data_IF_845623419631
#
_entry.id   IF_845623419631
#
_cell.length_a   1.000
_cell.length_b   1.000
_cell.length_c   1.000
_cell.angle_alpha   90.00
_cell.angle_beta   90.00
_cell.angle_gamma   90.00
#
_symmetry.space_group_name_H-M   'P 1'
#
loop_
_entity.id
_entity.type
_entity.pdbx_description
1 polymer ?
#
# COMPACT_ATOMS: atom_id res chain seq x y z
N UNK A 1 34.66 -11.65 49.67
CA UNK A 1 34.13 -12.33 49.23
C UNK A 1 32.56 -11.94 48.78
N UNK A 2 32.83 -10.74 47.69
CA UNK A 2 31.36 -10.46 46.80
C UNK A 2 30.87 -10.90 46.25
N UNK A 3 29.90 -11.90 45.97
CA UNK A 3 28.97 -12.29 44.83
C UNK A 3 28.04 -10.99 44.28
N UNK A 4 28.94 -11.37 43.11
CA UNK A 4 28.35 -10.71 41.75
C UNK A 4 26.97 -11.27 41.30
N UNK A 5 25.92 -11.02 41.76
CA UNK A 5 24.57 -11.26 41.15
C UNK A 5 24.60 -11.04 39.18
N UNK A 6 24.69 -11.43 38.85
CA UNK A 6 24.01 -11.26 37.48
C UNK A 6 22.72 -11.62 37.33
N UNK A 7 22.24 -10.03 36.95
CA UNK A 7 20.85 -9.98 36.52
C UNK A 7 21.05 -10.25 35.14
N UNK A 8 20.77 -11.53 34.34
CA UNK A 8 20.12 -11.67 33.28
C UNK A 8 18.86 -11.41 32.74
N UNK A 9 18.58 -9.78 32.34
CA UNK A 9 17.37 -9.13 31.84
C UNK A 9 16.73 -10.23 31.05
N UNK A 10 15.95 -11.01 31.79
CA UNK A 10 14.51 -11.96 31.35
C UNK A 10 13.87 -10.59 31.02
N UNK A 11 13.39 -9.87 30.10
CA UNK A 11 12.66 -9.40 28.77
C UNK A 11 11.85 -10.72 28.67
N UNK A 12 10.57 -10.82 28.61
CA UNK A 12 9.91 -11.99 28.21
C UNK A 12 9.55 -12.05 26.56
N UNK A 13 9.94 -13.14 26.67
CA UNK A 13 9.99 -13.51 25.11
C UNK A 13 8.70 -12.91 24.15
N UNK A 14 8.69 -12.15 23.33
CA UNK A 14 7.55 -11.40 22.60
C UNK A 14 7.12 -12.81 21.69
N UNK A 15 5.72 -12.45 21.67
CA UNK A 15 5.06 -13.69 20.81
C UNK A 15 5.76 -13.74 19.08
N UNK A 16 5.54 -14.95 18.46
CA UNK A 16 5.96 -14.98 17.29
C UNK A 16 5.37 -13.57 16.17
N UNK A 17 4.24 -13.68 16.23
CA UNK A 17 3.20 -12.64 15.29
C UNK A 17 3.81 -11.31 15.95
N UNK A 18 4.10 -10.80 17.00
CA UNK A 18 4.76 -9.04 17.31
C UNK A 18 5.78 -9.43 16.71
N UNK A 19 7.07 -10.31 16.83
CA UNK A 19 8.53 -10.07 16.84
C UNK A 19 8.28 -10.13 15.09
N UNK A 20 7.23 -10.41 14.26
CA UNK A 20 7.02 -10.43 13.04
C UNK A 20 6.90 -9.31 12.71
N UNK A 21 5.54 -8.52 13.26
CA UNK A 21 5.27 -7.13 13.13
C UNK A 21 6.17 -6.41 13.10
N UNK A 22 7.53 -6.33 14.46
CA UNK A 22 8.53 -5.15 14.72
C UNK A 22 9.16 -5.50 13.41
N UNK A 23 9.84 -6.53 12.65
CA UNK A 23 10.69 -7.05 12.07
C UNK A 23 10.10 -6.30 10.36
N UNK A 24 8.80 -6.34 10.37
CA UNK A 24 7.94 -6.03 9.13
C UNK A 24 8.32 -4.15 8.87
N UNK A 25 7.80 -3.62 10.32
CA UNK A 25 8.12 -2.30 10.75
C UNK A 25 9.08 -1.87 10.34
N UNK A 26 10.57 -2.31 10.85
CA UNK A 26 11.63 -1.92 10.87
C UNK A 26 12.88 -1.72 8.80
N UNK A 27 11.86 -3.21 8.67
CA UNK A 27 12.15 -3.37 6.91
C UNK A 27 11.31 -2.26 6.20
N UNK A 28 10.33 -1.58 6.46
CA UNK A 28 9.66 -0.51 5.82
C UNK A 28 10.56 0.26 6.01
N UNK A 29 10.80 0.72 7.13
CA UNK A 29 11.96 1.94 7.32
C UNK A 29 13.09 1.91 6.60
N UNK A 30 13.79 0.68 6.72
CA UNK A 30 14.80 0.42 6.34
C UNK A 30 15.01 0.57 4.86
N UNK A 31 13.75 0.02 4.32
CA UNK A 31 13.97 -0.60 2.59
C UNK A 31 13.68 1.16 1.92
N UNK A 32 12.79 1.84 3.02
CA UNK A 32 12.02 3.22 2.27
C UNK A 32 13.28 4.29 2.15
N UNK A 33 14.10 4.56 3.21
CA UNK A 33 15.52 5.36 3.44
C UNK A 33 16.50 4.67 2.74
N UNK A 34 17.23 3.56 2.57
CA UNK A 34 18.44 2.85 2.08
C UNK A 34 18.35 2.35 0.50
N UNK A 35 16.71 2.56 0.08
CA UNK A 35 16.57 1.44 -0.68
C UNK A 35 17.08 0.05 -1.03
N UNK A 36 16.36 -1.01 -1.48
CA UNK A 36 16.46 -2.18 -1.14
C UNK A 36 17.77 -2.98 -1.47
N UNK A 37 18.65 -2.58 -2.42
CA UNK A 37 19.66 -2.72 -2.70
C UNK A 37 20.79 -2.65 -1.39
N UNK A 38 20.91 -1.41 -0.97
CA UNK A 38 21.83 -0.91 0.13
C UNK A 38 21.05 -1.76 1.59
N UNK A 39 19.85 -1.65 1.59
CA UNK A 39 19.54 -1.96 2.96
C UNK A 39 20.22 -3.22 3.16
N UNK A 40 20.73 -3.35 4.60
CA UNK A 40 21.30 -4.28 5.23
C UNK A 40 20.10 -5.11 6.27
N UNK A 41 20.29 -6.65 6.14
CA UNK A 41 19.82 -7.37 7.08
C UNK A 41 20.33 -7.21 8.52
N UNK A 42 21.30 -7.05 8.76
CA UNK A 42 21.86 -7.06 9.92
C UNK A 42 21.21 -5.49 11.01
N UNK A 43 21.09 -4.34 10.27
CA UNK A 43 20.52 -3.27 10.73
C UNK A 43 18.88 -3.02 10.75
N UNK A 44 18.15 -4.09 9.86
CA UNK A 44 16.79 -4.21 9.89
C UNK A 44 16.93 -5.05 11.22
N UNK A 45 17.28 -6.24 11.66
CA UNK A 45 17.45 -6.69 12.78
C UNK A 45 17.47 -5.72 14.35
N UNK A 46 18.69 -5.04 14.27
CA UNK A 46 19.15 -3.97 15.39
C UNK A 46 17.96 -3.54 15.33
N UNK A 47 17.27 -2.77 14.51
CA UNK A 47 16.05 -1.68 14.45
C UNK A 47 15.08 -2.24 15.29
N UNK A 48 14.82 -3.85 14.90
CA UNK A 48 13.54 -4.60 15.31
C UNK A 48 13.62 -4.96 16.55
N UNK A 49 14.75 -4.72 17.72
CA UNK A 49 15.38 -5.04 18.64
C UNK A 49 15.41 -6.87 18.57
N UNK A 50 15.67 -7.34 17.55
CA UNK A 50 15.75 -9.19 17.49
C UNK A 50 17.30 -9.63 17.21
N UNK A 51 17.92 -10.87 17.35
CA UNK A 51 19.48 -10.96 16.76
C UNK A 51 18.85 -11.57 15.71
N UNK A 52 20.04 -11.51 14.79
CA UNK A 52 19.95 -12.01 13.44
C UNK A 52 19.58 -13.35 12.74
N UNK A 53 19.74 -14.30 14.14
CA UNK A 53 19.31 -15.71 13.38
C UNK A 53 18.04 -15.69 13.91
N UNK A 54 17.29 -14.79 14.65
CA UNK A 54 15.72 -14.60 14.54
C UNK A 54 15.13 -14.21 13.43
N UNK A 55 15.89 -13.17 12.97
CA UNK A 55 15.51 -12.26 11.23
C UNK A 55 15.40 -13.42 10.30
N UNK A 56 16.16 -13.97 10.43
CA UNK A 56 16.37 -15.40 9.35
C UNK A 56 15.76 -16.55 9.47
N UNK A 57 15.07 -16.79 10.98
CA UNK A 57 13.89 -17.82 11.21
C UNK A 57 12.93 -17.40 10.70
N UNK A 58 12.57 -16.20 10.98
CA UNK A 58 11.08 -15.39 10.34
C UNK A 58 11.14 -14.87 8.42
N UNK A 59 12.42 -15.11 8.31
CA UNK A 59 12.68 -14.27 6.51
C UNK A 59 13.86 -14.67 6.05
N UNK A 60 13.76 -16.09 5.11
CA UNK A 60 15.17 -16.45 4.70
C UNK A 60 15.97 -15.54 3.88
N UNK A 61 15.37 -14.91 3.26
CA UNK A 61 16.22 -13.87 2.48
C UNK A 61 15.60 -12.18 2.72
N UNK A 62 16.26 -11.45 1.90
CA UNK A 62 16.08 -10.10 2.08
C UNK A 62 14.61 -9.66 1.15
N UNK A 63 15.21 -10.95 0.31
CA UNK A 63 13.54 -10.69 -1.17
C UNK A 63 12.36 -11.09 -0.24
N UNK A 64 12.79 -12.16 0.61
CA UNK A 64 11.08 -12.52 1.68
C UNK A 64 10.55 -11.79 2.43
N UNK A 65 11.33 -11.13 2.99
CA UNK A 65 11.33 -9.99 3.90
C UNK A 65 10.61 -8.98 3.06
N UNK A 66 11.22 -8.47 2.21
CA UNK A 66 10.85 -6.81 1.27
C UNK A 66 9.19 -7.70 0.88
N UNK A 67 9.24 -9.24 0.02
CA UNK A 67 7.79 -9.47 -0.38
C UNK A 67 7.21 -9.36 0.81
N UNK A 68 7.11 -9.64 1.78
CA UNK A 68 6.70 -9.84 2.66
C UNK A 68 6.01 -8.72 3.16
N UNK A 69 7.17 -7.44 3.24
CA UNK A 69 6.61 -5.93 3.66
C UNK A 69 5.73 -5.52 2.19
N UNK A 70 5.73 -5.83 1.07
CA UNK A 70 4.88 -5.23 -0.11
C UNK A 70 3.98 -6.20 0.02
N UNK A 71 3.20 -7.10 0.38
CA UNK A 71 2.31 -7.87 0.54
C UNK A 71 1.51 -7.37 1.84
N UNK A 72 1.76 -7.11 2.80
CA UNK A 72 1.43 -6.14 3.93
C UNK A 72 0.57 -5.09 3.50
N UNK A 73 1.68 -4.16 2.42
CA UNK A 73 0.70 -2.75 2.24
C UNK A 73 0.04 -3.08 1.29
N UNK A 74 0.01 -4.39 0.09
CA UNK A 74 -1.12 -4.04 -0.68
C UNK A 74 -2.38 -4.72 -0.06
N UNK A 75 -1.95 -5.78 0.77
CA UNK A 75 -3.66 -5.86 1.34
C UNK A 75 -4.00 -5.40 2.50
N UNK A 76 -3.64 -4.13 2.91
CA UNK A 76 -4.07 -2.76 3.23
C UNK A 76 -4.60 -1.78 2.44
N UNK A 77 -4.14 -1.41 1.30
CA UNK A 77 -4.65 -0.97 0.24
C UNK A 77 -5.94 -1.02 -0.32
N UNK A 78 -5.70 -2.86 -0.90
CA UNK A 78 -7.02 -3.30 -1.19
C UNK A 78 -8.16 -3.38 -0.62
N UNK A 79 -7.91 -3.63 0.97
CA UNK A 79 -8.71 -3.45 2.05
C UNK A 79 -9.29 -2.24 2.25
N UNK A 80 -9.04 -1.17 1.73
CA UNK A 80 -9.53 0.02 2.74
C UNK A 80 -10.54 0.97 0.79
N UNK A 81 -9.75 0.38 -0.19
CA UNK A 81 -10.50 0.60 -1.01
C UNK A 81 -11.84 -0.51 -1.25
N UNK A 82 -12.07 -1.33 -0.49
CA UNK A 82 -13.33 -2.43 -0.64
C UNK A 82 -13.99 -1.67 0.26
N UNK A 83 -13.56 -1.55 1.44
CA UNK A 83 -14.31 -0.88 2.76
C UNK A 83 -14.83 0.67 2.53
N UNK A 84 -14.06 1.76 1.54
CA UNK A 84 -14.47 2.71 0.86
C UNK A 84 -15.80 2.28 -0.43
N UNK A 85 -16.01 0.73 -1.18
CA UNK A 85 -16.93 0.73 -1.98
C UNK A 85 -17.98 0.40 -1.23
N UNK A 86 -17.92 -0.65 -0.27
CA UNK A 86 -18.77 -1.01 0.93
C UNK A 86 -19.66 0.45 1.91
N UNK A 87 -19.14 1.31 1.82
CA UNK A 87 -19.42 2.63 2.43
C UNK A 87 -20.69 3.21 2.62
N UNK A 88 -21.20 3.09 0.95
CA UNK A 88 -22.32 3.41 0.77
C UNK A 88 -22.74 2.64 -0.46
N UNK A 89 -23.99 3.38 -0.95
CA UNK A 89 -24.79 2.64 -2.02
C UNK A 89 -25.54 3.48 -3.01
N UNK A 90 -24.81 4.15 -2.77
CA UNK A 90 -24.36 5.42 -3.98
C UNK A 90 -23.41 5.58 -4.79
N UNK A 91 -23.30 4.99 -6.11
CA UNK A 91 -22.22 5.45 -7.18
C UNK A 91 -20.99 6.63 -7.02
N UNK A 92 -21.90 7.74 -7.11
CA UNK A 92 -21.25 9.00 -7.36
C UNK A 92 -20.53 9.29 -5.93
N UNK A 93 -21.06 8.52 -4.55
CA UNK A 93 -20.37 8.07 -3.46
C UNK A 93 -19.27 7.58 -3.58
N UNK A 94 -19.27 6.40 -3.84
CA UNK A 94 -18.48 5.43 -4.13
C UNK A 94 -16.90 5.61 -5.22
N UNK A 95 -17.21 6.25 -6.11
CA UNK A 95 -16.44 6.52 -6.70
C UNK A 95 -15.31 7.96 -6.23
N UNK A 96 -15.95 8.64 -5.58
CA UNK A 96 -15.40 9.62 -4.77
C UNK A 96 -14.71 9.20 -2.92
N UNK A 97 -15.60 8.07 -2.41
CA UNK A 97 -14.87 6.90 -1.10
C UNK A 97 -13.05 6.36 -1.94
N UNK A 98 -13.41 5.78 -3.00
CA UNK A 98 -12.64 5.17 -3.69
C UNK A 98 -11.08 6.05 -3.65
N UNK A 99 -11.57 6.91 -4.07
CA UNK A 99 -10.56 7.93 -4.42
C UNK A 99 -10.11 8.72 -3.46
N UNK A 100 -10.79 9.08 -2.41
CA UNK A 100 -10.38 9.72 -0.80
C UNK A 100 -9.44 8.48 -0.40
N UNK A 101 -10.10 7.50 -0.42
CA UNK A 101 -9.42 6.05 -0.04
C UNK A 101 -8.07 5.90 0.11
N UNK A 102 -7.96 5.70 -1.47
CA UNK A 102 -6.39 5.83 -2.78
C UNK A 102 -5.52 6.94 -2.31
N UNK A 103 -6.07 8.22 -2.09
CA UNK A 103 -5.14 9.57 -1.76
C UNK A 103 -5.10 9.28 -0.42
N UNK A 104 -6.01 9.14 0.20
CA UNK A 104 -5.55 8.72 2.02
C UNK A 104 -4.51 8.04 2.35
N UNK A 105 -4.68 6.57 1.61
CA UNK A 105 -3.38 5.36 1.62
C UNK A 105 -2.09 6.19 1.83
N UNK A 106 -2.18 7.35 0.32
CA UNK A 106 -0.69 7.60 0.03
C UNK A 106 -0.03 8.78 0.71
N UNK A 107 -0.92 9.45 1.73
CA UNK A 107 -0.69 10.75 2.37
C UNK A 107 -0.21 10.40 3.83
N UNK A 108 -0.92 9.32 3.93
CA UNK A 108 -0.75 8.73 5.38
C UNK A 108 0.27 7.53 5.54
N UNK A 109 0.49 6.93 4.72
CA UNK A 109 1.56 5.80 4.43
C UNK A 109 2.95 5.89 3.43
N UNK A 110 3.61 7.26 3.40
CA UNK A 110 4.33 7.69 2.63
C UNK A 110 5.53 6.81 2.28
N UNK A 111 5.81 6.03 3.72
CA UNK A 111 7.03 4.47 3.62
C UNK A 111 6.26 3.54 2.88
N UNK A 112 5.18 3.60 2.56
CA UNK A 112 4.51 2.44 1.90
C UNK A 112 4.59 2.91 0.62
N UNK A 113 3.71 4.12 0.37
CA UNK A 113 4.37 4.64 -0.97
C UNK A 113 5.08 4.46 -1.78
N UNK A 114 5.94 5.00 -1.43
CA UNK A 114 7.34 4.65 -1.76
C UNK A 114 8.25 3.32 -2.13
N UNK A 115 7.26 1.91 -1.22
CA UNK A 115 7.92 0.76 -1.17
C UNK A 115 7.21 0.26 -2.97
N UNK A 116 6.22 0.57 -2.75
CA UNK A 116 4.96 0.21 -3.66
C UNK A 116 4.64 1.00 -5.32
N UNK A 117 5.43 2.42 -5.31
CA UNK A 117 5.34 3.22 -6.12
C UNK A 117 6.71 3.73 -6.91
N UNK A 118 7.62 3.97 -6.08
CA UNK A 118 8.81 4.44 -6.36
C UNK A 118 10.22 3.41 -6.15
N UNK A 119 10.27 2.28 -5.98
CA UNK A 119 11.14 1.25 -6.02
C UNK A 119 11.55 0.99 -7.09
N UNK A 120 12.96 0.74 -7.10
CA UNK A 120 13.74 0.13 -8.01
C UNK A 120 14.07 -1.51 -8.28
N UNK A 121 13.01 -1.84 -7.49
CA UNK A 121 12.15 -3.19 -7.35
C UNK A 121 11.14 -3.61 -7.98
N UNK A 122 10.83 -2.66 -9.12
CA UNK A 122 9.39 -2.89 -10.17
C UNK A 122 9.56 -3.78 -10.90
N UNK A 123 10.89 -4.07 -11.22
CA UNK A 123 11.28 -4.61 -12.42
C UNK A 123 11.76 -5.96 -12.13
N UNK A 124 11.96 -6.62 -10.75
CA UNK A 124 12.09 -7.76 -10.02
C UNK A 124 10.59 -8.61 -10.24
N UNK A 125 10.86 -9.71 -11.17
CA UNK A 125 9.20 -10.66 -11.59
C UNK A 125 8.17 -10.55 -10.19
N UNK A 126 8.55 -11.12 -9.40
CA UNK A 126 8.50 -11.46 -7.94
C UNK A 126 7.34 -10.14 -7.53
N UNK A 127 8.06 -9.08 -7.69
CA UNK A 127 7.82 -7.85 -6.96
C UNK A 127 6.22 -7.28 -8.26
N UNK A 128 7.41 -7.32 -9.09
CA UNK A 128 6.28 -6.78 -10.76
C UNK A 128 5.04 -7.60 -10.57
N UNK A 129 4.70 -9.24 -10.10
CA UNK A 129 3.52 -9.96 -10.12
C UNK A 129 2.45 -9.39 -9.37
N UNK A 130 3.01 -9.25 -7.92
CA UNK A 130 2.54 -8.57 -6.54
C UNK A 130 1.49 -7.32 -7.13
N UNK A 131 2.60 -6.04 -7.83
CA UNK A 131 1.90 -4.78 -8.11
C UNK A 131 0.51 -4.86 -9.21
N UNK A 132 0.61 -5.74 -10.10
CA UNK A 132 -0.06 -6.16 -10.69
C UNK A 132 -1.22 -7.10 -10.23
N UNK A 133 -1.21 -8.05 -9.65
CA UNK A 133 -2.18 -8.08 -8.29
C UNK A 133 -2.77 -7.23 -8.25
N UNK A 134 -1.98 -6.45 -7.19
CA UNK A 134 -3.00 -5.38 -6.64
C UNK A 134 -4.02 -4.58 -7.19
N UNK A 135 -3.22 -4.07 -8.60
CA UNK A 135 -4.44 -3.19 -9.60
C UNK A 135 -5.34 -4.25 -9.74
N UNK A 136 -5.33 -5.10 -10.26
CA UNK A 136 -6.56 -6.39 -10.68
C UNK A 136 -7.21 -6.68 -9.63
N UNK A 137 -6.89 -6.93 -8.26
CA UNK A 137 -7.47 -6.75 -6.88
C UNK A 137 -8.60 -5.37 -6.56
N UNK A 138 -7.89 -4.51 -6.75
CA UNK A 138 -8.60 -2.87 -6.91
C UNK A 138 -9.71 -2.98 -7.92
N UNK A 139 -9.30 -3.49 -8.90
CA UNK A 139 -10.03 -3.29 -10.24
C UNK A 139 -11.44 -4.22 -9.98
N UNK A 140 -10.89 -5.52 -9.68
CA UNK A 140 -12.02 -6.32 -9.52
C UNK A 140 -13.31 -6.25 -8.53
N UNK A 141 -12.90 -5.34 -7.25
CA UNK A 141 -13.73 -4.79 -6.57
C UNK A 141 -14.62 -4.02 -6.98
N UNK A 142 -14.18 -2.75 -8.01
CA UNK A 142 -15.00 -2.14 -8.46
C UNK A 142 -15.90 -2.44 -9.76
N UNK A 143 -14.83 -3.27 -10.76
CA UNK A 143 -15.99 -4.32 -11.54
C UNK A 143 -17.32 -5.25 -11.19
N UNK A 144 -16.69 -5.03 -9.61
CA UNK A 144 -18.13 -6.09 -9.24
C UNK A 144 -19.44 -5.58 -9.30
N UNK A 145 -19.40 -4.33 -8.79
CA UNK A 145 -20.16 -3.20 -8.25
C UNK A 145 -20.70 -2.35 -9.87
N UNK A 146 -20.09 -2.41 -10.94
CA UNK A 146 -19.71 -1.97 -12.59
C UNK A 146 -21.17 -3.04 -12.57
N UNK A 147 -20.31 -4.51 -13.06
CA UNK A 147 -21.64 -5.72 -13.36
C UNK A 147 -23.05 -5.63 -12.90
N UNK A 148 -22.82 -5.08 -11.69
CA UNK A 148 -24.43 -5.76 -11.25
C UNK A 148 -25.35 -4.22 -11.11
N UNK A 149 -24.72 -3.40 -11.24
CA UNK A 149 -25.28 -2.18 -11.01
C UNK A 149 -25.69 -1.55 -12.73
N UNK A 150 -24.86 -2.37 -13.71
CA UNK A 150 -25.45 -1.75 -15.30
C UNK A 150 -25.45 -2.78 -16.03
N UNK A 151 -25.60 -3.94 -15.63
CA UNK A 151 -26.03 -5.66 -16.42
C UNK A 151 -24.61 -5.69 -17.36
N UNK A 152 -23.49 -4.83 -17.67
CA UNK A 152 -22.29 -4.80 -18.24
C UNK A 152 -21.54 -6.35 -17.98
N UNK A 153 -20.58 -7.30 -19.05
CA UNK A 153 -20.42 -8.23 -19.37
C UNK A 153 -18.94 -8.00 -18.01
N UNK A 154 -18.63 -9.08 -17.29
CA UNK A 154 -17.39 -8.92 -16.14
C UNK A 154 -16.31 -8.33 -16.97
N UNK A 155 -15.95 -9.05 -18.77
CA UNK A 155 -14.42 -8.51 -19.14
C UNK A 155 -14.88 -6.76 -19.59
N UNK A 156 -15.89 -5.94 -19.62
CA UNK A 156 -16.02 -4.93 -19.95
C UNK A 156 -16.11 -4.19 -18.67
N UNK A 157 -16.92 -4.47 -17.93
CA UNK A 157 -16.46 -3.83 -16.20
C UNK A 157 -15.60 -4.11 -15.19
N UNK A 158 -14.73 -5.16 -16.13
CA UNK A 158 -13.11 -5.08 -15.62
C UNK A 158 -12.42 -4.28 -16.00
N UNK A 159 -12.69 -3.89 -17.49
CA UNK A 159 -11.86 -2.94 -18.30
C UNK A 159 -11.97 -1.12 -17.73
N UNK A 160 -13.55 -1.17 -17.09
CA UNK A 160 -13.72 0.08 -16.53
C UNK A 160 -13.14 0.34 -15.35
N UNK A 161 -13.26 -0.99 -14.42
CA UNK A 161 -12.44 -0.85 -13.08
C UNK A 161 -11.00 -0.47 -13.35
N UNK A 162 -10.48 -1.30 -14.44
CA UNK A 162 -8.63 -0.70 -14.44
C UNK A 162 -8.78 0.67 -14.64
N UNK A 163 -9.65 1.42 -15.65
CA UNK A 163 -9.32 2.69 -16.10
C UNK A 163 -9.79 3.34 -14.70
N UNK A 164 -10.47 3.30 -14.04
CA UNK A 164 -10.83 4.08 -12.87
C UNK A 164 -9.71 4.22 -11.77
N UNK A 165 -9.21 2.71 -11.37
CA UNK A 165 -8.20 2.20 -10.52
C UNK A 165 -6.74 3.00 -10.42
N UNK A 166 -6.17 3.04 -12.17
CA UNK A 166 -5.33 3.39 -12.76
C UNK A 166 -5.48 4.86 -12.86
N UNK A 167 -6.63 5.59 -12.88
CA UNK A 167 -6.93 7.03 -12.99
C UNK A 167 -6.29 7.33 -11.36
N UNK A 168 -7.26 6.80 -10.53
CA UNK A 168 -6.92 7.75 -8.94
C UNK A 168 -5.24 7.38 -8.71
N UNK A 169 -4.30 5.73 -9.19
CA UNK A 169 -3.20 5.76 -9.12
C UNK A 169 -2.38 6.40 -9.22
N UNK A 170 -2.77 6.88 -10.62
CA UNK A 170 -1.82 8.09 -11.23
C UNK A 170 -1.70 9.09 -11.50
N UNK A 171 -3.10 9.84 -10.83
CA UNK A 171 -3.28 11.43 -10.63
C UNK A 171 -3.04 11.20 -8.70
N UNK A 172 -3.08 10.25 -7.87
CA UNK A 172 -2.88 10.84 -6.75
C UNK A 172 -1.23 10.60 -6.09
N UNK A 173 -0.72 9.88 -7.37
CA UNK A 173 1.30 9.82 -7.32
C UNK A 173 1.48 11.00 -7.62
N UNK A 174 0.95 11.90 -9.06
CA UNK A 174 1.37 12.75 -9.31
C UNK A 174 1.48 14.01 -8.63
N UNK A 175 0.03 14.08 -7.49
CA UNK A 175 -0.50 14.88 -6.29
C UNK A 175 0.75 15.02 -5.28
N UNK A 176 1.46 13.67 -4.81
CA UNK A 176 2.19 13.82 -3.90
C UNK A 176 3.61 14.12 -4.29
N UNK A 177 4.42 13.52 -5.61
CA UNK A 177 5.61 13.91 -6.03
C UNK A 177 5.62 15.38 -6.14
N UNK A 178 4.89 16.18 -6.29
CA UNK A 178 4.39 17.60 -7.22
C UNK A 178 4.75 18.70 -6.07
N UNK A 179 4.64 18.29 -4.66
CA UNK A 179 3.88 19.28 -3.64
C UNK A 179 2.98 20.44 -3.92
N UNK A 180 1.98 19.66 -4.46
CA UNK A 180 0.61 20.11 -5.16
C UNK A 180 0.50 20.98 -4.07
N UNK A 181 0.15 21.82 -4.54
CA UNK A 181 -0.84 23.48 -4.13
C UNK A 181 -2.10 23.08 -3.49
N UNK A 182 -2.76 21.91 -4.26
CA UNK A 182 -3.88 21.53 -4.07
C UNK A 182 -4.21 20.83 -2.49
N UNK A 183 -4.72 20.88 -1.69
CA UNK A 183 -5.15 19.87 -0.45
C UNK A 183 -5.88 18.90 -1.01
N UNK A 184 -5.64 17.78 -0.22
CA UNK A 184 -6.12 16.37 -0.45
C UNK A 184 -7.80 16.06 -1.02
N UNK A 185 -8.44 16.82 -0.20
CA UNK A 185 -10.01 17.54 -0.70
C UNK A 185 -10.28 17.74 -1.31
N UNK A 186 -9.20 18.97 -2.37
CA UNK A 186 -9.27 19.83 -3.28
C UNK A 186 -8.98 18.41 -4.55
N UNK A 187 -7.91 18.06 -4.48
CA UNK A 187 -7.31 17.08 -5.45
C UNK A 187 -8.73 15.90 -5.70
N UNK A 188 -9.22 15.47 -4.51
CA UNK A 188 -10.09 14.17 -4.56
C UNK A 188 -11.64 14.77 -5.79
N UNK A 189 -11.90 15.77 -5.11
CA UNK A 189 -13.33 16.46 -5.74
C UNK A 189 -12.98 16.55 -7.35
N UNK A 190 -11.33 16.86 -8.04
CA UNK A 190 -10.93 17.11 -9.42
C UNK A 190 -11.47 15.76 -9.49
N UNK A 191 -10.49 14.75 -9.78
CA UNK A 191 -10.36 13.46 -9.73
C UNK A 191 -11.82 12.86 -9.87
N UNK A 192 -12.66 13.11 -8.52
CA UNK A 192 -14.19 12.44 -8.69
C UNK A 192 -15.11 12.85 -9.66
N UNK A 193 -15.15 14.09 -9.87
CA UNK A 193 -15.81 14.73 -11.52
C UNK A 193 -15.06 14.35 -12.45
N UNK A 194 -13.70 14.09 -12.23
CA UNK A 194 -13.27 13.81 -14.01
C UNK A 194 -13.65 12.36 -13.83
N UNK A 195 -13.82 11.29 -12.88
CA UNK A 195 -14.08 9.98 -13.43
C UNK A 195 -15.34 9.77 -12.87
N UNK A 196 -16.25 10.60 -12.21
CA UNK A 196 -17.92 10.21 -12.65
C UNK A 196 -18.49 10.90 -13.78
N UNK A 197 -17.90 12.23 -13.94
CA UNK A 197 -18.45 13.25 -14.84
C UNK A 197 -17.85 13.28 -16.41
N UNK A 198 -16.65 13.20 -16.68
CA UNK A 198 -15.47 13.09 -17.64
C UNK A 198 -15.36 14.19 -17.74
N UNK A 199 -14.69 15.00 -18.64
CA UNK A 199 -13.98 16.04 -19.10
C UNK A 199 -14.90 17.09 -19.28
N UNK A 200 -16.46 16.73 -19.63
CA UNK A 200 -17.36 17.46 -19.95
C UNK A 200 -18.25 18.35 -18.87
N UNK A 201 -17.93 17.88 -17.60
CA UNK A 201 -18.04 18.06 -16.23
C UNK A 201 -17.09 19.01 -15.66
N UNK A 202 -16.24 19.86 -16.15
CA UNK A 202 -15.55 20.89 -16.04
C UNK A 202 -16.06 22.13 -16.92
N UNK A 203 -16.03 23.51 -16.28
CA UNK A 203 -16.23 24.77 -17.06
C UNK A 203 -15.56 25.07 -18.48
N UNK A 204 -16.33 24.99 -19.62
CA UNK A 204 -15.50 25.47 -20.57
C UNK A 204 -15.22 26.66 -21.01
N UNK A 205 -14.19 27.78 -21.24
CA UNK A 205 -14.22 29.15 -21.30
C UNK A 205 -14.74 29.59 -22.42
#
# INVERSE_FOLDING_TARGET
MSTSANFRDNKPRLPRDERRALLLSAALEVFTVAGYHSAAMDEIADRAGVSKPVLYQHFPSKLDLYLAVLDLHIDSLVFEIQKAIASTPDNANRVRATVDAYFGFIESDGEAFRLLFESDMSVEPSVAERLDRMTYDCAAAVSAIISLDTGLPKEVAMLLGVGLIGSAQVTARHWLQRDSKLSRQQAVELVENLMWRGISGFPSK
#
